data_IF_226290185947
#
_entry.id   IF_226290185947
#
_cell.length_a   1.000
_cell.length_b   1.000
_cell.length_c   1.000
_cell.angle_alpha   90.00
_cell.angle_beta   90.00
_cell.angle_gamma   90.00
#
_symmetry.space_group_name_H-M   'P 1'
#
loop_
_entity.id
_entity.type
_entity.pdbx_description
1 polymer ?
#
# COMPACT_ATOMS: atom_id res chain seq x y z
N UNK A 1 -27.19 -27.54 13.93
CA UNK A 1 -25.12 -27.45 14.23
C UNK A 1 -25.53 -25.94 14.31
N UNK A 2 -25.08 -25.81 15.76
CA UNK A 2 -25.11 -24.35 16.84
C UNK A 2 -23.80 -23.58 16.09
N UNK A 3 -24.93 -22.28 15.50
CA UNK A 3 -23.84 -21.36 14.80
C UNK A 3 -23.06 -20.13 15.90
N UNK A 4 -23.24 -20.90 17.24
CA UNK A 4 -22.38 -20.31 17.65
C UNK A 4 -20.67 -20.52 17.72
N UNK A 5 -20.52 -22.03 17.49
CA UNK A 5 -19.29 -22.74 17.74
C UNK A 5 -18.70 -21.87 16.39
N UNK A 6 -18.93 -21.94 14.96
CA UNK A 6 -18.64 -21.55 14.04
C UNK A 6 -18.01 -20.29 13.94
N UNK A 7 -18.86 -18.97 14.73
CA UNK A 7 -18.49 -17.91 15.28
C UNK A 7 -17.53 -17.82 16.15
N UNK A 8 -17.50 -18.63 17.57
CA UNK A 8 -16.12 -18.65 18.25
C UNK A 8 -14.96 -19.16 17.22
N UNK A 9 -14.68 -20.22 16.75
CA UNK A 9 -13.67 -20.82 15.97
C UNK A 9 -13.43 -19.58 15.03
N UNK A 10 -14.22 -18.50 14.43
CA UNK A 10 -13.88 -17.67 13.67
C UNK A 10 -13.14 -16.59 14.60
N UNK A 11 -13.56 -15.80 15.74
CA UNK A 11 -12.99 -15.19 16.53
C UNK A 11 -11.45 -15.41 16.63
N UNK A 12 -11.30 -16.41 17.07
CA UNK A 12 -10.12 -17.00 17.82
C UNK A 12 -9.17 -17.30 16.58
N UNK A 13 -9.73 -17.83 15.42
CA UNK A 13 -8.77 -17.86 14.19
C UNK A 13 -8.35 -16.37 13.69
N UNK A 14 -9.46 -15.01 14.00
CA UNK A 14 -8.95 -13.76 13.53
C UNK A 14 -8.00 -13.06 14.59
N UNK A 15 -8.14 -13.36 16.17
CA UNK A 15 -6.99 -13.09 16.76
C UNK A 15 -5.57 -13.84 16.26
N UNK A 16 -5.85 -14.95 16.20
CA UNK A 16 -4.33 -15.76 15.97
C UNK A 16 -3.78 -14.98 14.77
N UNK A 17 -4.86 -14.69 13.44
CA UNK A 17 -4.26 -14.23 12.18
C UNK A 17 -3.74 -12.45 12.94
N UNK A 18 -4.25 -11.80 13.73
CA UNK A 18 -4.23 -10.38 14.24
C UNK A 18 -2.36 -10.34 14.83
N UNK A 19 -2.79 -11.36 15.86
CA UNK A 19 -1.34 -11.34 16.24
C UNK A 19 -0.01 -12.00 15.16
N UNK A 20 -0.16 -13.09 14.48
CA UNK A 20 0.68 -13.30 13.55
C UNK A 20 0.85 -11.77 12.93
N UNK A 21 -0.15 -11.29 11.73
CA UNK A 21 -0.13 -9.63 11.62
C UNK A 21 0.86 -8.88 12.33
N UNK A 22 0.70 -8.69 13.15
CA UNK A 22 1.68 -7.93 14.22
C UNK A 22 3.38 -7.89 13.85
N UNK A 23 3.35 -9.32 13.48
CA UNK A 23 4.76 -9.85 13.69
C UNK A 23 5.22 -9.99 12.10
N UNK A 24 4.29 -9.98 11.21
CA UNK A 24 4.59 -10.34 9.81
C UNK A 24 4.50 -9.24 9.21
N UNK A 25 4.19 -8.29 9.47
CA UNK A 25 3.68 -7.08 8.40
C UNK A 25 2.98 -7.42 6.95
N UNK A 26 2.57 -8.32 6.74
CA UNK A 26 1.54 -8.95 5.87
C UNK A 26 0.31 -8.57 5.15
N UNK A 27 0.53 -8.08 4.05
CA UNK A 27 -1.27 -7.14 3.80
C UNK A 27 -1.73 -8.37 3.14
N UNK A 28 -1.74 -9.69 2.84
CA UNK A 28 -2.00 -10.92 2.35
C UNK A 28 -3.05 -11.20 3.71
N UNK A 29 -2.00 -11.48 5.17
CA UNK A 29 -3.24 -12.01 6.37
C UNK A 29 -3.71 -10.91 6.56
N UNK A 30 -3.34 -9.39 6.12
CA UNK A 30 -4.75 -8.55 6.93
C UNK A 30 -6.10 -8.71 6.14
N UNK A 31 -5.39 -8.77 5.06
CA UNK A 31 -6.87 -9.10 4.07
C UNK A 31 -7.78 -9.99 4.19
N UNK A 32 -7.06 -11.69 4.64
CA UNK A 32 -7.79 -12.57 4.92
C UNK A 32 -8.45 -12.70 6.37
N UNK A 33 -7.87 -11.48 7.60
CA UNK A 33 -8.44 -11.41 8.67
C UNK A 33 -9.42 -10.48 8.91
N UNK A 34 -9.33 -9.56 7.68
CA UNK A 34 -10.43 -8.50 7.64
C UNK A 34 -11.70 -9.43 6.87
N UNK A 35 -11.64 -10.77 6.30
CA UNK A 35 -12.73 -11.18 5.97
C UNK A 35 -13.70 -12.23 7.07
N UNK A 36 -12.60 -12.38 7.65
CA UNK A 36 -13.11 -13.44 8.61
C UNK A 36 -13.59 -12.24 9.88
N UNK A 37 -12.96 -11.08 10.11
CA UNK A 37 -14.08 -10.64 11.28
C UNK A 37 -15.52 -9.78 10.54
N UNK A 38 -15.44 -9.79 9.41
CA UNK A 38 -16.75 -9.59 8.30
C UNK A 38 -17.48 -10.37 8.65
N UNK A 39 -17.08 -12.21 8.23
CA UNK A 39 -18.33 -13.07 8.22
C UNK A 39 -18.63 -12.97 10.07
N UNK A 40 -17.77 -13.06 10.76
CA UNK A 40 -17.62 -13.25 12.53
C UNK A 40 -19.18 -11.48 12.99
N UNK A 41 -19.15 -10.72 12.44
CA UNK A 41 -19.47 -9.85 13.03
C UNK A 41 -21.24 -9.86 12.11
N UNK A 42 -20.92 -10.48 10.78
CA UNK A 42 -22.53 -10.66 9.95
C UNK A 42 -23.34 -11.89 10.90
N UNK A 43 -22.40 -12.82 11.26
CA UNK A 43 -22.93 -14.04 11.74
C UNK A 43 -23.41 -13.81 13.30
N UNK A 44 -22.51 -12.99 13.43
CA UNK A 44 -22.47 -12.80 15.12
C UNK A 44 -24.04 -11.62 15.24
N UNK A 45 -23.90 -10.54 14.68
CA UNK A 45 -25.32 -9.49 14.56
C UNK A 45 -27.15 -10.55 14.49
N UNK A 46 -26.79 -11.20 13.30
CA UNK A 46 -27.49 -11.91 13.04
C UNK A 46 -28.13 -13.00 14.12
N UNK A 47 -26.73 -13.90 14.95
CA UNK A 47 -27.01 -14.82 16.12
C UNK A 47 -28.26 -14.17 17.31
N UNK A 48 -27.42 -12.60 17.38
CA UNK A 48 -28.04 -11.81 18.41
C UNK A 48 -29.75 -11.82 18.42
N UNK A 49 -29.71 -11.16 17.23
CA UNK A 49 -30.70 -10.79 16.25
C UNK A 49 -32.46 -11.78 16.38
N UNK A 50 -31.66 -13.06 16.26
CA UNK A 50 -32.39 -14.45 16.19
C UNK A 50 -32.86 -14.89 17.40
N UNK A 51 -31.34 -14.86 18.63
CA UNK A 51 -31.50 -15.28 19.93
C UNK A 51 -33.00 -13.89 20.32
N UNK A 52 -32.78 -13.19 20.88
CA UNK A 52 -33.44 -12.44 20.96
C UNK A 52 -34.97 -12.02 20.34
N UNK A 53 -35.30 -12.30 19.06
CA UNK A 53 -36.00 -12.77 18.82
C UNK A 53 -36.63 -10.76 18.58
N UNK A 54 -35.67 -10.49 18.17
CA UNK A 54 -35.48 -8.77 17.58
C UNK A 54 -36.61 -8.20 16.48
N UNK A 55 -36.59 -9.72 15.69
CA UNK A 55 -36.80 -9.61 14.04
C UNK A 55 -37.59 -10.76 13.81
N UNK A 56 -38.25 -11.12 12.99
CA UNK A 56 -39.51 -12.16 12.89
C UNK A 56 -38.94 -11.77 10.90
N UNK A 57 -37.36 -12.51 10.81
CA UNK A 57 -37.19 -12.52 10.05
C UNK A 57 -36.33 -13.80 9.65
N UNK A 58 -35.80 -15.04 8.31
CA UNK A 58 -35.00 -15.85 8.42
C UNK A 58 -33.48 -15.12 8.75
N UNK A 59 -33.12 -16.24 9.05
CA UNK A 59 -31.41 -16.16 9.61
C UNK A 59 -30.44 -15.86 8.52
N UNK A 60 -30.91 -16.42 7.18
CA UNK A 60 -29.74 -15.89 6.37
C UNK A 60 -29.86 -14.16 5.56
N UNK A 61 -31.68 -13.79 6.02
CA UNK A 61 -31.66 -12.03 5.95
C UNK A 61 -31.23 -11.56 6.89
N UNK A 62 -30.83 -11.67 8.45
CA UNK A 62 -30.46 -11.33 9.05
C UNK A 62 -28.96 -10.97 8.56
N UNK A 63 -28.18 -12.03 8.65
CA UNK A 63 -26.82 -12.62 8.00
C UNK A 63 -26.75 -11.27 7.16
N UNK A 64 -27.20 -11.11 6.10
CA UNK A 64 -27.47 -10.32 4.99
C UNK A 64 -27.33 -8.54 5.48
N UNK A 65 -27.98 -8.64 6.46
CA UNK A 65 -28.08 -6.92 7.11
C UNK A 65 -27.00 -6.92 8.35
N UNK A 66 -26.80 -7.50 8.74
CA UNK A 66 -25.81 -7.46 9.59
C UNK A 66 -24.41 -7.24 8.35
N UNK A 67 -24.25 -7.90 7.75
CA UNK A 67 -23.15 -7.98 6.41
C UNK A 67 -23.24 -6.59 6.15
N UNK A 68 -24.21 -6.19 5.42
CA UNK A 68 -24.44 -4.67 5.12
C UNK A 68 -24.43 -3.32 5.96
N UNK A 69 -24.49 -3.79 7.39
CA UNK A 69 -24.01 -2.95 8.73
C UNK A 69 -22.80 -2.61 8.90
N UNK A 70 -22.22 -4.14 8.79
CA UNK A 70 -20.77 -3.78 8.66
C UNK A 70 -20.37 -3.07 7.68
N UNK A 71 -20.45 -3.47 6.18
CA UNK A 71 -20.30 -2.61 5.24
C UNK A 71 -20.40 -0.92 5.56
N UNK A 72 -21.57 -0.76 5.65
CA UNK A 72 -21.98 1.07 5.96
C UNK A 72 -20.71 1.22 7.25
N UNK A 73 -20.63 0.91 8.16
CA UNK A 73 -19.86 1.10 9.03
C UNK A 73 -18.32 1.32 8.81
N UNK A 74 -18.13 0.45 7.93
CA UNK A 74 -16.49 0.12 7.18
C UNK A 74 -16.03 0.91 6.05
N UNK A 75 -17.27 1.42 5.41
CA UNK A 75 -17.67 2.49 4.47
C UNK A 75 -17.15 4.15 5.23
N UNK A 76 -18.22 4.08 6.11
CA UNK A 76 -17.93 5.03 6.32
C UNK A 76 -16.37 5.66 7.26
N UNK A 77 -16.15 4.86 8.06
CA UNK A 77 -14.81 4.46 8.62
C UNK A 77 -13.68 5.06 7.75
N UNK A 78 -13.47 4.78 6.47
CA UNK A 78 -12.78 4.63 5.75
C UNK A 78 -12.62 6.46 4.81
N UNK A 79 -14.24 6.88 4.82
CA UNK A 79 -14.15 7.94 3.99
C UNK A 79 -13.80 9.31 5.23
N UNK A 80 -13.73 8.81 6.29
CA UNK A 80 -13.31 9.64 7.70
C UNK A 80 -12.06 9.60 7.59
N UNK A 81 -11.24 8.47 7.63
CA UNK A 81 -9.67 8.21 7.63
C UNK A 81 -9.52 8.92 6.38
N UNK A 82 -10.10 9.04 5.17
CA UNK A 82 -9.46 9.43 3.87
C UNK A 82 -9.36 11.25 4.57
N UNK A 83 -10.56 11.38 5.03
CA UNK A 83 -10.78 12.81 5.16
C UNK A 83 -9.74 13.67 6.37
N UNK A 84 -9.20 12.92 6.76
CA UNK A 84 -8.63 13.43 8.16
C UNK A 84 -6.95 12.86 7.31
N UNK A 85 -6.84 12.81 6.89
CA UNK A 85 -5.14 12.34 5.72
C UNK A 85 -5.11 13.80 5.15
N UNK A 86 -6.28 13.66 4.77
CA UNK A 86 -6.04 15.41 3.57
C UNK A 86 -6.52 16.29 4.69
N UNK A 87 -6.76 16.18 5.65
CA UNK A 87 -6.83 17.51 6.82
C UNK A 87 -5.25 17.64 7.68
N UNK A 88 -4.31 16.51 7.73
CA UNK A 88 -3.58 16.63 8.33
C UNK A 88 -2.17 17.21 7.88
N UNK A 89 -1.56 17.39 8.64
CA UNK A 89 0.37 17.99 8.78
C UNK A 89 0.87 17.22 7.89
N UNK A 90 0.69 16.08 7.80
CA UNK A 90 1.77 15.04 7.19
C UNK A 90 1.91 15.59 6.02
N UNK A 91 3.00 15.31 5.22
CA UNK A 91 3.02 15.46 3.44
C UNK A 91 2.82 14.22 2.77
N UNK A 92 1.97 14.56 1.87
CA UNK A 92 1.06 13.98 1.04
C UNK A 92 2.68 13.06 0.22
N UNK A 93 3.35 13.53 -0.33
CA UNK A 93 5.12 13.10 -1.02
C UNK A 93 5.84 13.65 -0.02
N UNK A 94 6.71 12.36 0.44
CA UNK A 94 7.14 12.47 2.25
C UNK A 94 8.96 13.74 1.31
N UNK A 95 9.22 14.27 2.09
CA UNK A 95 11.23 15.16 1.63
C UNK A 95 12.20 13.86 1.90
N UNK A 96 12.15 13.34 1.35
CA UNK A 96 13.94 11.98 1.34
C UNK A 96 14.96 13.31 1.20
N UNK A 97 15.99 12.71 2.72
CA UNK A 97 16.75 13.21 3.01
C UNK A 97 18.04 11.82 2.63
N UNK A 98 19.22 11.62 2.13
CA UNK A 98 20.45 11.12 2.34
C UNK A 98 20.30 10.53 3.30
N UNK A 99 20.68 8.81 3.69
CA UNK A 99 20.50 8.53 5.11
C UNK A 99 22.48 7.69 5.10
N UNK A 100 23.32 8.34 5.63
CA UNK A 100 24.34 7.79 5.48
C UNK A 100 24.76 6.96 6.58
N UNK A 101 24.20 6.57 7.68
CA UNK A 101 23.85 6.31 8.48
C UNK A 101 24.03 4.37 8.25
N UNK A 102 22.95 4.13 7.08
CA UNK A 102 22.88 2.61 6.76
C UNK A 102 21.85 1.70 7.80
N UNK A 103 21.41 2.73 8.68
CA UNK A 103 20.35 1.46 9.53
C UNK A 103 18.90 1.47 9.31
N UNK A 104 19.20 1.71 7.97
CA UNK A 104 17.44 1.41 7.15
C UNK A 104 16.79 0.28 7.22
N UNK A 105 17.71 -0.59 7.35
CA UNK A 105 17.06 -2.26 7.52
C UNK A 105 16.46 -2.58 8.57
N UNK A 106 15.37 -3.19 9.13
CA UNK A 106 15.13 -3.70 10.00
C UNK A 106 15.82 -5.27 10.24
N UNK A 107 16.11 -5.48 11.52
CA UNK A 107 16.38 -6.81 11.83
C UNK A 107 16.03 -8.16 11.57
N UNK A 108 14.37 -7.82 10.67
CA UNK A 108 13.99 -9.23 10.53
C UNK A 108 14.23 -10.12 9.64
N UNK A 109 14.46 -11.18 10.05
CA UNK A 109 15.13 -12.71 8.77
C UNK A 109 14.44 -12.12 7.56
N UNK A 110 12.95 -12.43 7.20
CA UNK A 110 12.44 -12.25 5.81
C UNK A 110 12.92 -10.83 4.99
N UNK A 111 13.53 -9.23 5.84
CA UNK A 111 13.71 -8.24 5.16
C UNK A 111 15.59 -8.53 4.91
N UNK A 112 16.21 -9.29 5.79
CA UNK A 112 17.36 -9.56 5.47
C UNK A 112 17.34 -10.44 3.99
N UNK A 113 16.89 -11.69 4.43
CA UNK A 113 16.71 -12.24 2.80
C UNK A 113 16.12 -11.37 1.53
N UNK A 114 15.76 -11.14 1.49
CA UNK A 114 15.37 -9.93 0.33
C UNK A 114 17.09 -8.69 -0.20
N UNK A 115 17.62 -8.61 0.95
CA UNK A 115 18.65 -7.71 1.19
C UNK A 115 19.80 -8.74 0.84
N UNK A 116 19.87 -10.03 1.32
CA UNK A 116 20.91 -10.92 0.55
C UNK A 116 20.56 -11.56 -0.83
N UNK A 117 19.35 -11.52 -1.27
CA UNK A 117 18.94 -11.42 -2.24
C UNK A 117 19.42 -10.62 -4.04
N UNK A 118 19.20 -9.40 -3.14
CA UNK A 118 19.58 -8.62 -4.18
C UNK A 118 20.76 -8.06 -4.77
N UNK A 119 21.94 -8.16 -3.45
CA UNK A 119 23.22 -8.65 -3.67
C UNK A 119 23.48 -9.94 -4.36
N UNK A 120 23.31 -11.26 -4.14
CA UNK A 120 23.44 -11.74 -4.98
C UNK A 120 23.23 -12.34 -6.39
N UNK A 121 21.87 -11.20 -6.44
CA UNK A 121 21.65 -11.24 -7.79
C UNK A 121 22.00 -10.31 -8.82
N UNK A 122 23.57 -9.43 -8.20
CA UNK A 122 24.56 -8.42 -8.68
C UNK A 122 23.48 -7.49 -8.60
N UNK A 123 22.59 -6.97 -7.47
CA UNK A 123 22.79 -5.05 -7.62
C UNK A 123 23.16 -4.83 -6.88
N UNK A 124 23.51 -3.92 -6.70
CA UNK A 124 24.45 -2.98 -5.52
C UNK A 124 23.55 -1.88 -5.16
N UNK A 125 24.07 -1.09 -3.77
CA UNK A 125 23.34 -0.62 -2.93
C UNK A 125 23.58 0.52 -3.52
N UNK A 126 22.85 1.63 -4.12
CA UNK A 126 23.29 2.91 -4.90
C UNK A 126 22.91 4.36 -3.73
N UNK A 127 21.90 3.99 -2.90
CA UNK A 127 21.76 5.04 -1.97
C UNK A 127 20.70 4.93 -0.92
N UNK A 128 20.89 5.10 0.42
CA UNK A 128 19.92 5.05 1.56
C UNK A 128 19.31 6.20 1.67
N UNK A 129 18.03 6.24 2.13
CA UNK A 129 17.13 7.33 1.94
C UNK A 129 16.43 7.43 3.07
N UNK A 130 15.88 8.54 3.77
CA UNK A 130 15.10 8.23 5.19
C UNK A 130 13.95 9.87 4.88
N UNK A 131 12.36 9.73 5.13
CA UNK A 131 11.38 10.96 5.32
C UNK A 131 11.25 10.66 6.37
N UNK A 132 10.32 11.57 7.29
CA UNK A 132 10.42 12.41 8.22
C UNK A 132 8.39 12.42 7.83
N UNK A 133 7.44 11.34 8.34
CA UNK A 133 6.38 11.61 7.99
C UNK A 133 5.50 12.32 8.99
N UNK A 134 5.97 11.91 10.58
CA UNK A 134 5.53 12.91 11.63
C UNK A 134 6.39 12.52 12.20
N UNK A 135 6.57 13.20 13.66
CA UNK A 135 7.42 13.73 14.69
C UNK A 135 7.86 12.45 15.20
N UNK A 136 9.32 11.97 14.86
CA UNK A 136 9.90 10.15 15.16
C UNK A 136 9.20 9.07 14.56
N UNK A 137 8.62 9.25 13.41
CA UNK A 137 8.10 8.36 12.71
C UNK A 137 8.50 8.33 10.79
N UNK A 138 9.93 7.60 10.77
CA UNK A 138 10.52 7.29 9.56
C UNK A 138 10.05 6.33 8.51
N UNK A 139 9.37 7.08 7.21
CA UNK A 139 9.60 5.56 6.27
C UNK A 139 11.43 6.08 5.67
N UNK A 140 11.64 4.98 5.80
CA UNK A 140 13.10 4.20 5.34
C UNK A 140 12.99 3.63 3.53
N UNK A 141 13.94 3.86 2.70
CA UNK A 141 13.64 3.75 1.56
C UNK A 141 15.23 3.25 1.51
N UNK A 142 15.90 1.74 0.94
CA UNK A 142 16.80 1.63 0.58
C UNK A 142 17.06 1.22 -1.24
N UNK A 143 17.66 2.27 -1.95
CA UNK A 143 17.54 1.83 -3.27
C UNK A 143 19.06 0.99 -3.62
N UNK A 144 18.68 0.43 -4.83
CA UNK A 144 19.78 -0.77 -4.98
C UNK A 144 19.40 -0.98 -6.89
N UNK A 145 20.77 -0.94 -7.94
CA UNK A 145 20.72 -0.78 -9.25
C UNK A 145 21.81 -2.13 -9.82
N UNK A 146 21.23 -2.08 -11.22
CA UNK A 146 22.36 -3.47 -11.63
C UNK A 146 23.25 -2.34 -12.09
N UNK A 147 24.40 -3.26 -12.55
CA UNK A 147 26.08 -2.52 -13.31
C UNK A 147 25.66 -1.61 -14.12
N UNK A 148 24.58 -1.98 -15.19
CA UNK A 148 24.60 -1.12 -16.11
C UNK A 148 23.68 0.21 -15.81
N UNK A 149 23.20 0.34 -14.32
CA UNK A 149 21.97 0.99 -14.12
C UNK A 149 20.66 1.72 -14.88
N UNK A 150 20.59 0.34 -15.80
CA UNK A 150 19.23 0.29 -16.33
C UNK A 150 17.91 0.07 -15.31
N UNK A 151 18.08 -0.58 -14.52
CA UNK A 151 17.47 -1.10 -13.69
C UNK A 151 17.42 -0.60 -11.99
N UNK A 152 16.58 0.11 -11.74
CA UNK A 152 16.46 0.33 -10.34
C UNK A 152 15.46 -0.30 -9.48
N UNK A 153 16.12 -0.93 -8.35
CA UNK A 153 15.05 -0.77 -6.82
C UNK A 153 14.63 -0.01 -5.83
N UNK A 154 13.98 -0.13 -5.63
CA UNK A 154 13.63 0.85 -4.21
C UNK A 154 12.88 -0.21 -3.18
N UNK A 155 13.33 -0.48 -2.44
CA UNK A 155 12.85 -1.51 -1.23
C UNK A 155 12.50 0.07 0.17
N UNK A 156 11.20 -0.24 -0.06
CA UNK A 156 10.46 0.94 1.21
C UNK A 156 10.00 0.22 2.36
N UNK A 157 10.43 0.66 3.61
CA UNK A 157 10.44 -0.19 4.88
C UNK A 157 9.22 0.97 5.71
N UNK A 158 7.68 0.66 5.94
CA UNK A 158 7.02 1.48 6.55
C UNK A 158 6.78 0.95 7.95
N UNK A 159 6.52 2.13 8.73
CA UNK A 159 7.02 1.28 10.11
C UNK A 159 5.22 0.92 10.79
N UNK A 160 4.91 0.21 11.25
CA UNK A 160 3.95 0.33 11.83
C UNK A 160 3.83 0.15 13.64
N UNK A 161 2.53 0.36 14.34
CA UNK A 161 2.19 0.51 15.29
C UNK A 161 2.92 -0.34 16.34
N UNK A 162 2.95 -1.73 15.64
CA UNK A 162 3.68 -3.16 16.40
C UNK A 162 4.65 -3.02 16.36
N UNK A 163 5.61 -1.99 16.37
CA UNK A 163 7.15 -2.17 16.10
C UNK A 163 7.95 -3.03 14.69
N UNK A 164 6.76 -3.28 14.11
CA UNK A 164 7.19 -4.78 12.38
C UNK A 164 7.30 -3.21 11.24
N UNK A 165 8.15 -3.41 10.56
CA UNK A 165 7.87 -2.80 9.50
C UNK A 165 7.59 -3.60 8.41
N UNK A 166 6.65 -3.25 7.94
CA UNK A 166 6.12 -3.43 6.61
C UNK A 166 6.85 -3.08 5.23
N UNK A 167 7.45 -4.01 4.66
CA UNK A 167 8.26 -3.89 3.39
C UNK A 167 7.93 -3.96 1.88
N UNK A 168 7.70 -2.96 1.67
CA UNK A 168 7.40 -2.98 0.00
C UNK A 168 8.23 -2.72 -1.54
N UNK A 169 8.45 -2.84 -2.44
CA UNK A 169 9.47 -2.95 -3.28
C UNK A 169 9.07 -2.16 -5.01
N UNK A 170 9.52 -1.09 -5.46
CA UNK A 170 9.04 -0.79 -6.42
C UNK A 170 10.55 -0.97 -7.47
N UNK A 171 10.65 -1.32 -8.73
CA UNK A 171 11.18 -1.45 -9.59
C UNK A 171 11.08 -0.57 -10.84
N UNK A 172 12.13 0.00 -11.26
CA UNK A 172 11.70 1.06 -12.39
C UNK A 172 12.78 0.85 -13.10
N UNK A 173 12.65 1.30 -14.28
CA UNK A 173 13.40 0.90 -15.94
C UNK A 173 13.29 1.98 -16.32
N UNK A 174 13.85 2.85 -16.67
CA UNK A 174 13.70 4.33 -17.72
C UNK A 174 13.96 3.19 -18.93
N UNK A 175 13.27 3.72 -20.51
CA UNK A 175 13.46 3.32 -21.83
C UNK A 175 13.49 4.65 -22.60
N UNK A 176 14.44 4.47 -23.60
CA UNK A 176 14.61 4.75 -24.51
C UNK A 176 14.13 6.24 -25.67
N UNK A 177 12.60 5.91 -25.17
CA UNK A 177 11.67 6.44 -25.83
C UNK A 177 10.49 7.69 -24.99
N UNK A 178 11.62 7.24 -23.44
CA UNK A 178 10.78 8.25 -22.06
C UNK A 178 10.30 7.53 -21.79
N UNK A 179 9.78 6.10 -21.92
CA UNK A 179 8.85 5.92 -21.04
C UNK A 179 9.56 5.12 -19.78
N UNK A 180 8.12 4.95 -18.50
CA UNK A 180 8.95 4.52 -17.50
C UNK A 180 8.29 3.55 -17.01
N UNK A 181 8.71 2.19 -17.27
CA UNK A 181 8.10 1.08 -16.11
C UNK A 181 8.26 0.95 -15.73
N UNK A 182 7.38 0.78 -14.49
CA UNK A 182 7.50 0.65 -13.01
C UNK A 182 6.61 -0.82 -12.48
N UNK A 183 7.05 -1.62 -11.72
CA UNK A 183 6.26 -2.79 -11.23
C UNK A 183 6.58 -2.73 -9.77
N UNK A 184 5.93 -2.91 -9.15
CA UNK A 184 5.48 -2.49 -8.15
C UNK A 184 5.18 -3.38 -6.95
N UNK A 185 5.03 -3.65 -5.80
CA UNK A 185 4.16 -4.58 -4.75
C UNK A 185 3.66 -3.23 -3.52
N UNK A 186 3.25 -2.49 -3.74
CA UNK A 186 3.41 -0.98 -2.48
C UNK A 186 1.17 -1.50 -2.63
N UNK A 187 1.27 -1.54 -1.33
CA UNK A 187 0.32 -1.86 -0.96
C UNK A 187 -0.87 -0.47 0.23
N UNK A 188 0.00 0.12 0.14
CA UNK A 188 -0.59 1.75 0.22
C UNK A 188 -1.60 2.18 -0.92
N UNK A 189 -2.38 2.77 -0.78
CA UNK A 189 -3.34 3.38 -1.84
C UNK A 189 -2.74 4.69 -2.06
N UNK A 190 -2.63 4.87 -4.04
CA UNK A 190 -2.16 6.44 -3.93
C UNK A 190 -3.42 7.47 -4.29
N UNK A 191 -4.03 6.36 -4.71
CA UNK A 191 -5.62 7.13 -5.55
C UNK A 191 -5.29 8.27 -6.59
N UNK A 192 -4.24 9.05 -6.41
CA UNK A 192 -3.71 9.91 -8.26
C UNK A 192 -3.62 9.08 -9.49
N UNK A 193 -2.68 10.64 -10.32
CA UNK A 193 -2.63 9.89 -11.50
C UNK A 193 -1.40 9.81 -11.45
N UNK A 194 -0.95 8.92 -12.66
CA UNK A 194 0.80 9.19 -13.01
C UNK A 194 0.74 9.34 -14.29
N UNK A 195 1.59 9.77 -14.72
CA UNK A 195 2.72 10.76 -15.82
C UNK A 195 1.62 9.43 -17.08
N UNK A 196 1.83 10.04 -18.64
CA UNK A 196 1.26 9.24 -19.22
C UNK A 196 2.17 8.12 -20.17
N UNK A 197 3.28 8.46 -20.06
CA UNK A 197 4.24 7.87 -20.43
C UNK A 197 4.86 6.80 -19.17
N UNK A 198 4.18 6.92 -18.29
CA UNK A 198 4.40 5.81 -17.05
C UNK A 198 3.67 4.38 -17.58
N UNK A 199 4.50 3.16 -17.37
CA UNK A 199 3.51 1.82 -17.39
C UNK A 199 3.48 1.49 -16.02
N UNK A 200 2.93 1.60 -15.34
CA UNK A 200 2.87 1.49 -14.05
C UNK A 200 2.10 0.19 -14.03
N UNK A 201 2.63 -1.07 -13.05
CA UNK A 201 1.72 -2.42 -12.79
C UNK A 201 1.95 -2.78 -11.00
N UNK A 202 1.03 -2.41 -10.37
CA UNK A 202 1.09 -2.88 -9.21
C UNK A 202 0.21 -4.45 -8.99
N UNK A 203 1.22 -4.87 -7.88
CA UNK A 203 0.99 -6.50 -7.49
C UNK A 203 0.84 -6.55 -6.01
N UNK A 204 -0.02 -6.50 -5.37
CA UNK A 204 0.38 -6.08 -3.74
C UNK A 204 0.28 -7.41 -3.28
N UNK A 205 0.10 -8.48 -3.67
CA UNK A 205 -0.11 -10.10 -3.31
C UNK A 205 1.72 -10.63 -3.28
N UNK A 206 2.11 -9.94 -4.60
CA UNK A 206 3.63 -10.34 -4.57
C UNK A 206 4.53 -10.02 -3.75
N UNK A 207 4.74 -10.53 -2.82
CA UNK A 207 5.28 -10.54 -1.68
C UNK A 207 6.94 -10.97 -1.90
N UNK A 208 7.03 -11.46 -2.85
CA UNK A 208 8.74 -12.14 -3.00
C UNK A 208 8.83 -11.14 -4.43
N UNK A 209 10.42 -10.78 -3.77
CA UNK A 209 11.09 -10.00 -4.78
C UNK A 209 11.03 -10.96 -5.78
N UNK A 210 11.98 -11.67 -5.73
CA UNK A 210 12.05 -12.62 -7.13
C UNK A 210 11.05 -12.60 -7.81
N UNK A 211 10.26 -12.90 -7.53
CA UNK A 211 8.83 -13.03 -8.18
C UNK A 211 8.64 -11.40 -9.21
N UNK A 212 8.65 -10.50 -8.23
CA UNK A 212 8.13 -9.38 -8.33
C UNK A 212 9.46 -8.83 -9.69
N UNK A 213 10.74 -8.97 -9.65
CA UNK A 213 11.65 -8.77 -10.72
C UNK A 213 11.82 -9.77 -11.86
N UNK A 214 11.26 -11.10 -11.47
CA UNK A 214 10.63 -12.28 -12.89
C UNK A 214 9.79 -11.33 -13.63
N UNK A 215 9.06 -10.54 -13.14
CA UNK A 215 7.38 -9.87 -13.65
C UNK A 215 7.86 -8.40 -14.30
N UNK A 216 9.35 -7.98 -13.48
CA UNK A 216 9.48 -6.94 -14.22
C UNK A 216 10.37 -6.76 -15.40
N UNK A 217 11.15 -7.55 -15.35
CA UNK A 217 12.14 -8.18 -16.53
C UNK A 217 11.62 -8.90 -17.74
N UNK A 218 10.00 -9.41 -17.42
CA UNK A 218 9.62 -9.98 -18.38
C UNK A 218 8.64 -8.45 -19.24
N UNK A 219 8.23 -7.89 -18.56
CA UNK A 219 7.92 -6.47 -19.26
C UNK A 219 8.58 -5.47 -19.83
N UNK A 220 10.43 -5.91 -19.62
CA UNK A 220 11.47 -4.92 -20.22
C UNK A 220 12.26 -5.49 -21.44
N UNK A 221 11.60 -6.92 -21.36
CA UNK A 221 12.63 -8.03 -22.29
C UNK A 221 12.63 -7.16 -23.26
N UNK A 222 11.29 -6.69 -24.11
CA UNK A 222 11.30 -5.95 -25.66
C UNK A 222 11.82 -4.56 -25.42
N UNK A 223 12.26 -3.87 -24.88
CA UNK A 223 12.38 -2.63 -24.84
C UNK A 223 13.21 -2.42 -24.56
N UNK A 224 13.66 -0.95 -25.16
CA UNK A 224 14.89 -0.19 -25.00
C UNK A 224 15.57 0.16 -23.86
N UNK A 225 16.11 0.02 -23.06
CA UNK A 225 16.23 0.16 -21.37
C UNK A 225 17.59 1.45 -21.75
N UNK A 226 17.42 2.39 -20.81
CA UNK A 226 18.40 3.59 -20.78
C UNK A 226 19.00 3.66 -19.68
N UNK A 227 20.37 3.98 -19.04
CA UNK A 227 21.18 4.05 -17.89
C UNK A 227 20.04 5.61 -17.28
N UNK A 228 20.36 5.31 -15.66
CA UNK A 228 19.58 6.50 -14.74
C UNK A 228 20.82 7.40 -15.15
N UNK A 229 20.26 9.22 -15.51
CA UNK A 229 21.28 9.68 -15.20
C UNK A 229 21.86 10.54 -14.20
N UNK A 230 20.99 10.58 -13.41
CA UNK A 230 20.99 10.98 -12.07
C UNK A 230 21.01 9.91 -11.02
N UNK A 231 21.51 10.40 -9.64
CA UNK A 231 21.24 10.44 -8.40
C UNK A 231 20.07 9.67 -7.76
N UNK A 232 19.63 8.69 -7.09
CA UNK A 232 18.34 8.21 -6.87
C UNK A 232 17.70 9.39 -6.12
N UNK A 233 18.15 10.34 -5.37
CA UNK A 233 17.39 11.45 -4.08
C UNK A 233 17.01 12.23 -5.39
N UNK A 234 17.63 12.41 -6.31
CA UNK A 234 17.13 14.10 -7.16
C UNK A 234 15.97 13.20 -8.19
N UNK A 235 15.87 11.87 -8.55
CA UNK A 235 14.99 11.54 -9.40
C UNK A 235 13.75 11.32 -9.15
N UNK A 236 13.98 10.97 -7.48
CA UNK A 236 12.75 10.76 -6.49
C UNK A 236 12.38 12.32 -6.64
N UNK A 237 12.67 13.24 -5.85
CA UNK A 237 12.33 14.13 -6.23
C UNK A 237 11.89 15.15 -6.78
N UNK A 238 12.19 14.72 -8.41
CA UNK A 238 11.58 14.99 -9.40
C UNK A 238 10.66 14.58 -10.12
N UNK A 239 10.42 13.18 -9.45
CA UNK A 239 9.47 11.95 -9.81
C UNK A 239 8.27 12.98 -8.66
N UNK A 240 8.58 13.27 -8.04
CA UNK A 240 7.66 14.05 -6.55
C UNK A 240 6.89 14.67 -6.65
N UNK A 241 7.86 15.61 -7.46
CA UNK A 241 7.59 17.25 -7.84
C UNK A 241 6.23 17.25 -9.12
N UNK A 242 6.80 16.20 -10.12
CA UNK A 242 5.65 15.93 -11.35
C UNK A 242 4.58 15.38 -10.87
N UNK A 243 4.79 14.52 -9.93
CA UNK A 243 3.25 13.34 -9.33
C UNK A 243 2.71 14.84 -8.79
N UNK A 244 3.36 15.29 -8.05
CA UNK A 244 2.36 16.73 -7.49
C UNK A 244 1.74 17.91 -8.28
N UNK A 245 2.26 18.05 -9.26
CA UNK A 245 1.68 19.02 -10.06
C UNK A 245 0.79 18.24 -11.38
N UNK A 246 0.84 17.42 -11.22
CA UNK A 246 -0.16 16.52 -12.78
C UNK A 246 -1.55 16.41 -11.94
N UNK A 247 -1.73 16.19 -10.61
CA UNK A 247 -2.41 15.38 -9.79
C UNK A 247 -3.22 16.68 -9.41
N UNK A 248 -2.36 17.74 -9.42
CA UNK A 248 -3.01 19.27 -9.20
C UNK A 248 -3.38 19.47 -10.30
N UNK A 249 -2.87 19.36 -11.29
CA UNK A 249 -3.52 19.69 -12.51
C UNK A 249 -4.73 19.07 -12.93
N UNK A 250 -4.99 17.71 -12.97
CA UNK A 250 -5.86 16.71 -12.87
C UNK A 250 -6.87 16.91 -11.55
N UNK A 251 -6.91 17.70 -11.06
CA UNK A 251 -8.14 18.29 -9.69
C UNK A 251 -8.43 16.89 -9.39
N UNK A 252 -6.91 15.87 -8.39
CA UNK A 252 -6.84 15.31 -7.87
C UNK A 252 -6.68 15.98 -6.53
N UNK A 253 -5.55 16.70 -6.72
CA UNK A 253 -5.00 17.60 -5.02
C UNK A 253 -5.64 18.83 -5.18
N UNK A 254 -5.98 19.51 -4.21
CA UNK A 254 -6.21 21.11 -4.36
C UNK A 254 -4.92 21.94 -4.34
N UNK A 255 -5.14 23.11 -5.07
CA UNK A 255 -4.51 24.02 -5.55
C UNK A 255 -3.41 24.20 -4.19
N UNK A 256 -1.86 24.79 -4.29
CA UNK A 256 -0.95 24.52 -2.97
C UNK A 256 -1.60 25.73 -1.68
N UNK A 257 -2.19 27.21 -2.50
CA UNK A 257 -2.49 28.26 -1.78
C UNK A 257 -4.01 28.09 -1.07
N UNK A 258 -4.45 26.87 -1.55
CA UNK A 258 -5.97 26.62 -1.21
C UNK A 258 -5.91 25.32 0.03
N UNK A 259 -4.89 24.87 0.20
CA UNK A 259 -4.34 23.61 0.94
C UNK A 259 -4.76 23.06 2.71
N UNK A 260 -4.39 24.61 2.90
CA UNK A 260 -4.73 25.00 4.20
C UNK A 260 -6.44 24.92 5.06
N UNK A 261 -7.37 25.89 3.96
CA UNK A 261 -8.38 25.88 4.11
C UNK A 261 -9.05 24.35 3.47
N UNK A 262 -8.44 24.06 2.84
CA UNK A 262 -9.70 22.93 2.31
C UNK A 262 -9.11 21.30 2.26
N UNK A 263 -8.17 21.33 2.88
CA UNK A 263 -7.07 19.94 2.91
C UNK A 263 -6.80 19.85 1.65
N UNK A 264 -5.79 18.63 1.48
CA UNK A 264 -4.81 18.56 0.40
C UNK A 264 -5.53 17.75 -0.84
N UNK A 265 -6.57 17.18 -0.75
CA UNK A 265 -7.12 16.10 -1.27
C UNK A 265 -8.61 16.86 -1.92
N UNK A 266 -8.96 16.64 -2.76
CA UNK A 266 -10.26 17.11 -3.48
C UNK A 266 -11.35 16.14 -3.19
N UNK A 267 -12.63 16.56 -3.22
CA UNK A 267 -13.33 15.58 -3.10
C UNK A 267 -13.15 14.30 -4.04
N UNK A 268 -13.11 15.01 -5.14
CA UNK A 268 -13.05 13.54 -6.36
C UNK A 268 -11.72 13.03 -5.96
N UNK A 269 -10.31 13.35 -5.87
CA UNK A 269 -9.55 12.47 -5.12
C UNK A 269 -9.56 11.79 -3.87
N UNK A 270 -10.72 12.26 -2.90
CA UNK A 270 -10.62 11.38 -1.62
C UNK A 270 -11.63 10.13 -1.95
N UNK A 271 -12.58 10.57 -3.24
CA UNK A 271 -13.58 9.17 -3.61
C UNK A 271 -12.89 8.23 -4.15
N UNK A 272 -11.80 8.75 -4.87
CA UNK A 272 -10.92 7.49 -5.72
C UNK A 272 -10.05 7.13 -4.43
N UNK A 273 -9.81 7.61 -4.08
CA UNK A 273 -8.76 6.91 -2.31
C UNK A 273 -8.96 6.27 -1.56
N UNK A 274 -10.87 6.81 -1.24
CA UNK A 274 -11.92 5.33 -1.01
C UNK A 274 -11.98 4.35 -1.63
N UNK A 275 -12.36 4.11 -2.91
CA UNK A 275 -12.45 2.78 -3.84
C UNK A 275 -11.28 2.50 -3.69
N UNK A 276 -9.73 3.24 -3.99
CA UNK A 276 -8.66 2.18 -4.12
C UNK A 276 -8.31 1.55 -2.56
N UNK A 277 -8.42 2.31 -1.56
CA UNK A 277 -8.70 1.81 0.03
C UNK A 277 -9.43 0.31 0.10
N UNK A 278 -10.97 0.22 -0.60
CA UNK A 278 -11.49 -0.94 -0.45
C UNK A 278 -10.71 -1.89 -1.53
N UNK A 279 -10.66 -1.54 -2.71
CA UNK A 279 -9.97 -2.88 -3.72
C UNK A 279 -8.17 -3.73 -2.86
N UNK A 280 -7.49 -2.65 -2.20
CA UNK A 280 -6.50 -3.01 -1.87
C UNK A 280 -6.54 -4.04 -0.78
N UNK A 281 -7.53 -3.40 -0.04
CA UNK A 281 -7.57 -3.95 1.86
C UNK A 281 -8.45 -4.95 1.57
N UNK A 282 -8.91 -5.25 0.65
CA UNK A 282 -9.91 -7.00 0.69
C UNK A 282 -9.61 -7.57 -0.38
N UNK A 283 -9.04 -6.85 -1.45
CA UNK A 283 -8.84 -7.59 -3.02
C UNK A 283 -7.35 -8.03 -2.99
N UNK A 284 -7.04 -6.96 -2.80
CA UNK A 284 -5.32 -6.82 -2.73
C UNK A 284 -4.87 -6.65 -4.54
N UNK A 285 -5.50 -5.50 -4.59
CA UNK A 285 -5.52 -4.71 -5.60
C UNK A 285 -5.75 -3.50 -5.98
N UNK A 286 -4.61 -2.65 -6.94
CA UNK A 286 -4.83 -1.62 -7.33
C UNK A 286 -6.27 -1.44 -8.39
N UNK A 287 -6.18 0.08 -8.55
CA UNK A 287 -7.10 0.43 -9.45
C UNK A 287 -5.95 0.82 -10.42
N UNK A 288 -6.34 0.63 -11.94
CA UNK A 288 -6.23 0.46 -12.97
C UNK A 288 -6.86 1.56 -13.60
N UNK A 289 -5.82 2.72 -13.97
CA UNK A 289 -5.68 3.67 -14.52
C UNK A 289 -6.17 3.36 -16.51
N UNK A 290 -7.18 3.11 -16.91
CA UNK A 290 -7.61 3.47 -17.98
C UNK A 290 -8.13 4.91 -18.67
#
# INVERSE_FOLDING_TARGET
MDISYPILAGMALSLLLAQANQRLASPVIAIVNRWIRWLVFAFGLAYIADVFHWVNRPLWALILMGFLVWFLLETVYNWLAVSAMSLSTMPLFPAYRSNPAGDEWPMQKRVLSVRDWLRRSGYRPAQALRAEMAPGVYLRLSVYQDEPGTTRVQVMFMPQSSGASAMSCMIVSPTSDGRRIVTDNLHIPYGGFYPENWRVERLPWRRSIERLMARHRRRVEHESLVAFEVDPLVDIDVTQRELDRLNTELGFLVPHGEREQHGKITQEGRYRLWKEIWLLEYLGRSSRYL
#
